data_IF_003745880239
#
_entry.id   IF_003745880239
#
_cell.length_a   1.000
_cell.length_b   1.000
_cell.length_c   1.000
_cell.angle_alpha   90.00
_cell.angle_beta   90.00
_cell.angle_gamma   90.00
#
_symmetry.space_group_name_H-M   'P 1'
#
loop_
_entity.id
_entity.type
_entity.pdbx_description
1 polymer ?
#
# COMPACT_ATOMS: atom_id res chain seq x y z
N UNK A 1 46.47 37.51 -32.23
CA UNK A 1 45.59 38.08 -33.40
C UNK A 1 44.15 38.33 -33.27
N UNK A 2 43.62 39.80 -33.24
CA UNK A 2 43.53 41.17 -33.54
C UNK A 2 42.80 42.38 -33.29
N UNK A 3 43.43 43.45 -32.28
CA UNK A 3 42.25 44.58 -31.96
C UNK A 3 41.34 44.82 -32.29
N UNK A 4 40.40 45.25 -31.72
CA UNK A 4 39.13 45.71 -32.12
C UNK A 4 38.63 47.16 -32.72
N UNK A 5 37.51 47.37 -32.54
CA UNK A 5 37.61 49.22 -32.99
C UNK A 5 36.28 49.87 -31.93
N UNK A 6 36.41 50.62 -31.39
CA UNK A 6 34.99 51.52 -31.43
C UNK A 6 34.53 52.38 -32.41
N UNK A 7 33.00 52.42 -32.00
CA UNK A 7 32.07 53.66 -32.92
C UNK A 7 31.30 54.37 -31.46
N UNK A 8 31.83 55.84 -31.36
CA UNK A 8 30.84 56.33 -30.61
C UNK A 8 30.24 57.20 -31.67
N UNK A 9 28.61 57.30 -30.77
CA UNK A 9 27.87 58.65 -31.52
C UNK A 9 26.64 58.89 -30.00
N UNK A 10 27.27 59.56 -29.19
CA UNK A 10 26.70 60.87 -29.47
C UNK A 10 24.90 61.58 -28.47
N UNK A 11 24.86 62.12 -27.05
CA UNK A 11 23.97 62.35 -26.66
C UNK A 11 22.62 63.35 -27.42
N UNK A 12 21.80 63.18 -27.41
CA UNK A 12 20.41 63.49 -27.64
C UNK A 12 19.35 63.99 -26.53
N UNK A 13 18.92 65.10 -26.38
CA UNK A 13 18.31 65.55 -24.75
C UNK A 13 16.41 65.03 -24.73
N UNK A 14 16.04 64.84 -23.63
CA UNK A 14 14.96 64.34 -22.80
C UNK A 14 13.46 64.80 -23.31
N UNK A 15 12.64 64.02 -24.09
CA UNK A 15 11.36 64.85 -24.06
C UNK A 15 10.02 64.33 -22.62
N UNK A 16 9.60 65.90 -22.24
CA UNK A 16 8.96 65.96 -21.45
C UNK A 16 8.19 65.19 -20.00
N UNK A 17 7.82 65.49 -18.83
CA UNK A 17 7.28 64.83 -17.96
C UNK A 17 5.93 65.11 -17.98
N UNK A 18 4.98 65.22 -18.93
CA UNK A 18 3.46 65.76 -19.07
C UNK A 18 2.86 63.97 -19.05
N UNK A 19 3.05 63.12 -18.86
CA UNK A 19 1.83 61.61 -18.89
C UNK A 19 1.73 61.09 -17.44
N UNK A 20 2.26 61.35 -16.54
CA UNK A 20 2.43 60.83 -15.73
C UNK A 20 0.70 60.58 -15.29
N UNK A 21 0.17 59.55 -15.48
CA UNK A 21 -1.01 59.03 -15.08
C UNK A 21 -1.76 59.51 -13.40
N UNK A 22 -2.19 60.30 -12.87
CA UNK A 22 -2.41 60.40 -11.69
C UNK A 22 -3.40 59.27 -10.92
N UNK A 23 -2.89 58.70 -9.71
CA UNK A 23 -3.54 57.97 -9.02
C UNK A 23 -4.26 58.53 -8.04
N UNK A 24 -5.25 57.96 -8.00
CA UNK A 24 -6.52 58.76 -7.63
C UNK A 24 -6.26 58.49 -6.08
N UNK A 25 -5.90 59.71 -5.33
CA UNK A 25 -5.54 59.40 -3.57
C UNK A 25 -6.74 58.86 -3.49
N UNK A 26 -6.77 57.91 -3.11
CA UNK A 26 -7.77 57.48 -1.82
C UNK A 26 -8.34 57.73 -0.50
N UNK A 27 -9.60 57.85 -0.96
CA UNK A 27 -10.28 58.47 0.28
C UNK A 27 -10.08 58.07 1.57
N UNK A 28 -8.89 58.20 2.16
CA UNK A 28 -8.98 57.68 3.57
C UNK A 28 -9.86 58.27 4.67
N UNK A 29 -10.62 57.42 4.90
CA UNK A 29 -11.73 57.39 5.98
C UNK A 29 -10.76 57.71 7.25
N UNK A 30 -11.22 59.18 8.00
CA UNK A 30 -10.06 59.52 9.53
C UNK A 30 -11.00 58.72 10.39
N UNK A 31 -11.88 58.15 10.21
CA UNK A 31 -12.73 56.91 11.05
C UNK A 31 -11.45 55.81 11.24
N UNK A 32 -10.77 55.53 10.44
CA UNK A 32 -9.99 54.08 10.68
C UNK A 32 -8.57 54.60 10.79
N UNK A 33 -8.16 54.22 12.05
CA UNK A 33 -6.38 54.62 12.39
C UNK A 33 -5.55 53.18 12.35
N UNK A 34 -4.62 52.86 12.05
CA UNK A 34 -3.80 51.92 11.12
C UNK A 34 -3.42 51.55 12.73
N UNK A 35 -3.47 50.64 13.63
CA UNK A 35 -3.02 50.07 14.66
C UNK A 35 -2.52 48.97 14.59
N UNK A 36 -1.03 49.30 13.90
CA UNK A 36 -0.26 47.76 14.31
C UNK A 36 0.44 46.95 15.76
N UNK A 37 0.08 46.04 15.35
CA UNK A 37 0.67 45.29 17.00
C UNK A 37 1.96 44.94 16.84
N UNK A 38 3.12 44.94 17.74
CA UNK A 38 4.15 44.64 17.92
C UNK A 38 4.44 43.42 18.60
N UNK A 39 5.18 42.38 17.50
CA UNK A 39 5.03 41.14 18.48
C UNK A 39 6.08 40.27 18.99
N UNK A 40 7.06 41.52 18.98
CA UNK A 40 8.39 41.59 19.66
C UNK A 40 8.39 40.36 20.98
N UNK A 41 9.60 40.51 21.70
CA UNK A 41 9.81 39.75 22.76
C UNK A 41 9.20 40.67 23.68
N UNK A 42 8.48 40.05 24.74
CA UNK A 42 7.60 40.54 25.73
C UNK A 42 6.66 42.09 25.47
N UNK A 43 6.13 42.06 23.97
CA UNK A 43 4.73 43.22 23.78
C UNK A 43 3.67 42.27 23.57
N UNK A 44 2.95 42.56 22.63
CA UNK A 44 1.90 41.80 22.13
C UNK A 44 1.51 40.32 22.19
N UNK A 45 0.42 40.02 22.38
CA UNK A 45 0.37 38.72 22.14
C UNK A 45 0.70 38.11 20.93
N UNK A 46 1.80 37.19 20.70
CA UNK A 46 1.91 36.39 19.61
C UNK A 46 1.05 35.65 18.71
N UNK A 47 1.13 35.81 17.32
CA UNK A 47 0.02 35.61 16.63
C UNK A 47 -0.12 33.80 16.71
N UNK A 48 -1.21 33.56 16.31
CA UNK A 48 -1.19 31.97 15.81
C UNK A 48 -0.06 31.48 14.88
N UNK A 49 1.26 30.91 14.53
CA UNK A 49 1.86 30.66 13.78
C UNK A 49 2.04 29.09 13.72
N UNK A 50 2.58 28.54 12.65
CA UNK A 50 2.13 27.07 12.15
C UNK A 50 3.33 26.19 12.99
N UNK A 51 2.85 25.29 13.91
CA UNK A 51 3.52 24.77 14.95
C UNK A 51 4.20 23.60 14.35
N UNK A 52 3.49 23.29 13.12
CA UNK A 52 4.27 21.90 12.24
C UNK A 52 5.66 21.22 13.09
N UNK A 53 6.32 21.99 12.16
CA UNK A 53 7.97 21.71 12.88
C UNK A 53 8.13 21.98 14.24
N UNK A 54 7.02 22.49 15.28
CA UNK A 54 7.46 22.53 16.93
C UNK A 54 6.58 21.59 17.92
N UNK A 55 5.72 20.93 17.19
CA UNK A 55 5.61 19.55 17.30
C UNK A 55 6.12 18.66 17.59
N UNK A 56 6.32 17.91 19.26
CA UNK A 56 6.80 16.97 19.41
C UNK A 56 5.69 15.77 18.91
N UNK A 57 6.08 15.22 17.61
CA UNK A 57 5.99 13.67 17.05
C UNK A 57 6.13 12.51 17.94
N UNK A 58 5.00 12.24 18.75
CA UNK A 58 4.96 11.40 19.65
C UNK A 58 5.50 10.17 18.30
N UNK A 59 6.80 9.60 19.07
CA UNK A 59 7.49 8.92 17.62
C UNK A 59 6.67 7.54 17.55
N UNK A 60 5.29 7.58 16.83
CA UNK A 60 4.91 6.47 16.70
C UNK A 60 5.58 5.47 16.14
N UNK A 61 5.96 4.29 16.62
CA UNK A 61 6.62 3.18 16.21
C UNK A 61 6.07 3.37 14.88
N UNK A 62 7.33 2.98 14.07
CA UNK A 62 6.69 2.83 12.28
C UNK A 62 6.43 0.97 12.21
N UNK A 63 4.94 0.82 11.59
CA UNK A 63 4.25 -0.67 11.13
C UNK A 63 5.36 -1.30 10.90
N UNK A 64 5.02 -2.64 11.86
CA UNK A 64 6.05 -3.58 11.08
C UNK A 64 4.95 -4.38 10.76
N UNK A 65 5.85 -5.87 9.83
CA UNK A 65 5.19 -6.85 9.57
C UNK A 65 5.51 -8.05 11.11
N UNK A 66 4.15 -8.55 11.65
CA UNK A 66 4.28 -9.38 12.83
C UNK A 66 4.63 -10.94 11.90
N UNK A 67 5.89 -11.98 12.48
CA UNK A 67 6.13 -13.33 12.01
C UNK A 67 5.57 -13.91 13.28
N UNK A 68 5.29 -15.11 12.55
CA UNK A 68 5.56 -16.69 13.49
C UNK A 68 4.18 -16.48 13.73
N UNK A 69 3.51 -18.22 13.84
CA UNK A 69 2.16 -18.73 13.74
C UNK A 69 1.44 -18.45 15.48
N UNK A 70 2.23 -18.07 16.43
CA UNK A 70 1.79 -17.22 18.15
C UNK A 70 1.83 -16.72 18.26
N UNK A 71 2.19 -15.48 17.32
CA UNK A 71 2.21 -14.52 17.37
C UNK A 71 1.01 -13.31 16.48
N UNK A 72 0.94 -14.50 15.05
CA UNK A 72 -0.66 -14.25 13.69
C UNK A 72 -1.75 -14.48 15.25
N UNK A 73 -1.27 -15.64 15.54
CA UNK A 73 -3.09 -16.53 16.10
C UNK A 73 -3.87 -15.38 17.14
N UNK A 74 -2.84 -14.75 18.37
CA UNK A 74 -3.13 -13.67 19.14
C UNK A 74 -3.56 -12.61 18.54
N UNK A 75 -3.10 -11.92 17.22
CA UNK A 75 -3.58 -10.63 16.48
C UNK A 75 -4.52 -11.31 15.78
N UNK A 76 -5.06 -12.66 15.50
CA UNK A 76 -6.30 -12.78 14.21
C UNK A 76 -7.69 -12.93 15.52
N UNK A 77 -7.25 -13.45 17.00
CA UNK A 77 -8.23 -13.80 17.56
C UNK A 77 -8.77 -12.19 17.99
N UNK A 78 -7.71 -11.37 18.48
CA UNK A 78 -7.78 -10.03 18.91
C UNK A 78 -8.35 -8.78 17.67
N UNK A 79 -8.46 -9.54 16.32
CA UNK A 79 -9.02 -9.00 15.23
C UNK A 79 -8.39 -7.90 15.00
N UNK A 80 -6.35 -7.48 15.64
CA UNK A 80 -5.68 -6.81 15.05
C UNK A 80 -4.93 -6.46 13.76
N UNK A 81 -5.34 -8.14 13.24
CA UNK A 81 -5.05 -8.54 12.20
C UNK A 81 -5.93 -7.55 10.57
N UNK A 82 -5.34 -7.01 9.65
CA UNK A 82 -6.02 -6.71 8.62
C UNK A 82 -5.69 -7.99 7.48
N UNK A 83 -4.87 -8.14 7.12
CA UNK A 83 -4.17 -10.01 6.61
C UNK A 83 -3.55 -10.90 7.08
N UNK A 84 -3.69 -11.86 7.03
CA UNK A 84 -3.00 -12.89 7.08
C UNK A 84 -2.29 -13.74 5.95
N UNK A 85 -1.26 -13.61 5.96
CA UNK A 85 -0.57 -14.72 4.59
C UNK A 85 0.45 -16.01 5.22
N UNK A 86 -0.32 -17.00 4.45
CA UNK A 86 -0.04 -18.39 5.05
C UNK A 86 1.26 -18.69 3.98
N UNK A 87 2.32 -19.47 4.54
CA UNK A 87 3.03 -20.23 3.13
C UNK A 87 2.40 -22.04 2.85
N UNK A 88 2.21 -21.96 2.09
CA UNK A 88 1.92 -23.55 1.87
C UNK A 88 2.58 -24.94 1.73
N UNK A 89 3.69 -24.45 1.98
CA UNK A 89 5.25 -25.49 2.13
C UNK A 89 5.51 -25.85 3.51
N UNK A 90 4.54 -25.48 4.61
CA UNK A 90 4.73 -25.96 6.03
C UNK A 90 5.03 -27.71 6.78
N UNK A 91 6.12 -27.93 6.52
CA UNK A 91 6.36 -28.79 7.07
C UNK A 91 6.83 -29.17 8.91
N UNK A 92 5.62 -29.41 9.86
CA UNK A 92 4.26 -30.35 9.34
C UNK A 92 3.06 -29.01 9.42
N UNK A 93 2.24 -29.96 8.57
CA UNK A 93 0.96 -28.73 8.16
C UNK A 93 -0.12 -28.67 9.14
N UNK A 94 0.46 -29.45 10.64
CA UNK A 94 -0.61 -28.61 11.71
C UNK A 94 -0.47 -27.81 11.91
N UNK A 95 0.44 -27.21 11.96
CA UNK A 95 0.83 -25.89 12.46
C UNK A 95 -0.13 -24.54 11.69
N UNK A 96 -0.26 -24.50 10.65
CA UNK A 96 -1.52 -23.66 9.69
C UNK A 96 -2.78 -24.68 8.97
N UNK A 97 -2.91 -25.94 9.58
CA UNK A 97 -4.50 -25.72 8.75
C UNK A 97 -5.34 -25.10 10.07
N UNK A 98 -5.65 -25.07 11.05
CA UNK A 98 -6.18 -24.24 11.91
C UNK A 98 -6.29 -23.03 11.42
N UNK A 99 -5.50 -22.45 10.95
CA UNK A 99 -5.32 -20.56 10.77
C UNK A 99 -6.44 -20.12 9.59
N UNK A 100 -6.24 -21.47 8.34
CA UNK A 100 -7.53 -20.59 7.51
C UNK A 100 -9.14 -20.69 7.99
N UNK A 101 -9.04 -21.79 8.98
CA UNK A 101 -10.70 -21.61 9.16
C UNK A 101 -10.90 -20.43 10.38
N UNK A 102 -9.47 -20.25 11.80
CA UNK A 102 -9.68 -19.36 12.57
C UNK A 102 -10.00 -17.87 11.66
N UNK A 103 -9.19 -17.69 10.58
CA UNK A 103 -9.34 -16.49 10.39
C UNK A 103 -10.30 -15.78 9.33
N UNK A 104 -11.37 -17.24 8.65
CA UNK A 104 -12.83 -16.84 8.30
C UNK A 104 -13.50 -16.84 9.73
N UNK A 105 -13.83 -17.28 10.65
CA UNK A 105 -14.27 -17.33 11.87
C UNK A 105 -14.24 -15.72 12.64
N UNK A 106 -13.19 -14.92 12.51
CA UNK A 106 -12.85 -13.62 12.95
C UNK A 106 -13.13 -12.81 11.81
N UNK A 107 -13.48 -13.09 10.60
CA UNK A 107 -12.97 -12.21 9.64
C UNK A 107 -12.30 -11.10 9.18
N UNK A 108 -11.29 -11.77 9.32
CA UNK A 108 -9.38 -11.61 8.81
C UNK A 108 -9.62 -12.41 7.13
N UNK A 109 -8.85 -11.42 6.73
CA UNK A 109 -8.76 -11.75 5.01
C UNK A 109 -7.05 -12.61 5.53
N UNK A 110 -7.30 -13.78 4.79
CA UNK A 110 -6.29 -14.72 4.49
C UNK A 110 -5.58 -14.94 3.13
N UNK A 111 -4.13 -15.21 2.82
CA UNK A 111 -3.84 -15.77 1.27
C UNK A 111 -3.15 -16.73 1.65
N UNK A 112 -2.74 -18.30 0.68
CA UNK A 112 -1.99 -18.68 0.80
C UNK A 112 -1.08 -18.36 0.02
N UNK A 113 0.20 -18.10 -0.43
CA UNK A 113 2.15 -18.02 -0.71
C UNK A 113 2.23 -19.41 -1.45
N UNK A 114 3.02 -19.57 -2.56
CA UNK A 114 3.92 -20.19 -2.54
C UNK A 114 5.45 -19.75 -1.81
N UNK A 115 6.02 -20.44 -1.39
CA UNK A 115 7.47 -20.39 -0.90
C UNK A 115 7.81 -20.10 0.61
N UNK A 116 7.95 -20.61 1.52
CA UNK A 116 8.30 -20.66 2.80
C UNK A 116 9.56 -20.04 2.68
N UNK A 117 10.45 -20.73 2.43
CA UNK A 117 11.89 -20.21 2.50
C UNK A 117 12.32 -18.85 1.78
N UNK A 118 11.93 -19.11 0.59
CA UNK A 118 12.32 -18.16 -0.24
C UNK A 118 11.56 -16.40 -0.52
N UNK A 119 10.47 -16.71 0.22
CA UNK A 119 9.48 -15.51 -0.32
C UNK A 119 9.66 -15.12 0.95
N UNK A 120 8.71 -15.80 2.02
CA UNK A 120 8.27 -15.13 3.56
C UNK A 120 9.43 -15.19 4.41
N UNK A 121 10.28 -16.17 4.38
CA UNK A 121 11.60 -16.00 5.37
C UNK A 121 12.44 -15.03 4.71
N UNK A 122 12.77 -14.75 3.83
CA UNK A 122 13.90 -13.49 3.08
C UNK A 122 13.11 -11.85 3.10
N UNK A 123 11.67 -11.82 3.47
CA UNK A 123 11.34 -11.13 3.58
C UNK A 123 10.74 -10.27 5.46
N UNK A 124 11.22 -11.47 6.16
CA UNK A 124 11.31 -11.31 7.73
C UNK A 124 12.99 -11.46 7.83
N UNK A 125 13.69 -11.39 6.93
CA UNK A 125 15.34 -11.77 7.30
C UNK A 125 15.53 -12.72 7.70
N UNK A 126 14.60 -13.71 7.95
CA UNK A 126 14.98 -15.29 8.16
C UNK A 126 14.75 -16.25 7.74
N UNK A 127 15.34 -17.72 7.54
CA UNK A 127 15.76 -18.70 6.64
C UNK A 127 14.52 -19.37 6.16
N UNK A 128 13.30 -19.64 7.38
CA UNK A 128 12.18 -19.80 7.14
C UNK A 128 10.77 -18.63 7.79
N UNK A 129 9.61 -18.55 7.25
CA UNK A 129 8.84 -17.99 8.20
C UNK A 129 7.25 -18.75 7.15
N UNK A 130 6.45 -19.28 8.02
CA UNK A 130 5.28 -20.04 8.41
C UNK A 130 3.89 -18.81 8.01
N UNK A 131 4.26 -18.40 8.61
CA UNK A 131 2.92 -16.68 9.05
C UNK A 131 3.34 -15.49 8.86
N UNK A 132 2.56 -14.67 8.14
CA UNK A 132 2.88 -13.38 8.47
C UNK A 132 2.15 -12.82 8.47
N UNK A 133 1.80 -11.27 9.17
CA UNK A 133 0.22 -10.73 8.88
C UNK A 133 0.92 -9.26 9.27
N UNK A 134 -0.18 -8.66 8.84
CA UNK A 134 0.06 -6.63 8.52
C UNK A 134 -1.07 -6.22 9.89
N UNK A 135 -0.55 -5.90 10.64
CA UNK A 135 -1.44 -5.32 11.77
C UNK A 135 -1.75 -3.79 11.89
N UNK A 136 -0.98 -2.98 11.15
CA UNK A 136 -1.34 -1.80 10.69
C UNK A 136 -0.01 -1.66 9.55
N UNK A 137 -1.19 -0.47 8.76
CA UNK A 137 -0.16 -0.41 6.93
C UNK A 137 -0.58 0.98 7.34
N UNK A 138 0.70 1.76 6.81
CA UNK A 138 0.69 3.71 6.42
C UNK A 138 -0.45 3.74 5.65
N UNK A 139 -0.51 5.38 6.26
CA UNK A 139 -1.63 5.44 4.49
C UNK A 139 -1.27 6.04 3.43
N UNK A 140 0.22 5.93 2.87
CA UNK A 140 0.75 5.94 1.99
C UNK A 140 0.57 4.73 0.92
N UNK A 141 0.46 3.60 1.71
CA UNK A 141 0.53 2.44 1.28
C UNK A 141 -1.22 1.39 1.05
N UNK A 142 -2.14 2.63 1.92
CA UNK A 142 -3.25 2.30 1.77
C UNK A 142 -3.86 2.80 0.86
N UNK A 143 -3.61 4.02 0.42
CA UNK A 143 -4.03 5.09 -0.42
C UNK A 143 -3.08 4.53 -1.79
N UNK A 144 -2.50 3.48 -1.74
CA UNK A 144 -1.57 3.25 -3.34
C UNK A 144 -2.93 1.71 -3.22
N UNK A 145 -3.38 2.20 -4.55
CA UNK A 145 -4.24 0.97 -5.18
C UNK A 145 -3.67 -0.61 -4.92
N UNK A 146 -2.22 -0.82 -5.20
CA UNK A 146 -2.21 -2.05 -4.62
C UNK A 146 -2.72 -3.27 -3.77
N UNK A 147 -2.54 -2.22 -2.48
CA UNK A 147 -2.79 -3.22 -1.26
C UNK A 147 -4.48 -3.37 -1.49
N UNK A 148 -5.37 -1.97 -1.70
CA UNK A 148 -6.76 -2.30 -2.40
C UNK A 148 -6.68 -3.26 -2.62
N UNK A 149 -6.34 -3.42 -4.06
CA UNK A 149 -7.10 -4.34 -5.47
C UNK A 149 -6.33 -5.57 -4.62
N UNK A 150 -5.11 -5.67 -3.79
CA UNK A 150 -4.67 -7.57 -3.72
C UNK A 150 -5.52 -7.75 -2.39
N UNK A 151 -6.03 -6.82 -1.82
CA UNK A 151 -7.18 -7.00 -0.60
C UNK A 151 -8.74 -7.59 -0.96
N UNK A 152 -8.66 -6.81 -2.03
CA UNK A 152 -10.27 -7.37 -3.32
C UNK A 152 -10.00 -9.12 -3.72
N UNK A 153 -8.87 -9.05 -4.58
CA UNK A 153 -8.53 -10.35 -5.63
C UNK A 153 -8.33 -11.45 -3.99
N UNK A 154 -7.47 -11.23 -2.84
CA UNK A 154 -7.63 -12.25 -1.66
C UNK A 154 -8.80 -12.75 -1.43
N UNK A 155 -10.05 -11.72 -0.93
CA UNK A 155 -11.32 -11.91 -0.39
C UNK A 155 -11.79 -12.92 -0.95
N UNK A 156 -11.93 -12.27 -2.60
CA UNK A 156 -12.76 -13.18 -3.30
C UNK A 156 -11.88 -14.75 -4.05
N UNK A 157 -10.30 -14.66 -3.59
CA UNK A 157 -9.99 -15.80 -4.23
C UNK A 157 -10.15 -16.83 -2.83
N UNK A 158 -10.53 -16.66 -1.67
CA UNK A 158 -10.16 -17.38 -0.50
C UNK A 158 -11.34 -17.47 0.88
N UNK A 159 -11.69 -16.02 1.56
CA UNK A 159 -12.48 -15.89 2.28
C UNK A 159 -14.11 -16.26 1.44
N UNK A 160 -14.21 -15.68 0.81
CA UNK A 160 -15.55 -15.68 -0.53
C UNK A 160 -16.03 -17.21 -0.75
N UNK A 161 -14.87 -18.01 -1.23
CA UNK A 161 -15.05 -19.39 -1.46
C UNK A 161 -14.45 -20.72 -0.71
N UNK A 162 -14.52 -19.60 0.85
CA UNK A 162 -14.14 -20.61 2.04
C UNK A 162 -15.13 -22.01 2.08
N UNK A 163 -16.26 -22.13 1.79
CA UNK A 163 -17.40 -23.46 1.70
C UNK A 163 -16.94 -24.33 0.58
N UNK A 164 -16.31 -23.76 -0.37
CA UNK A 164 -16.42 -24.24 -1.90
C UNK A 164 -15.17 -25.42 -1.37
N UNK A 165 -13.78 -24.21 -0.98
CA UNK A 165 -12.96 -24.84 -0.33
C UNK A 165 -12.78 -25.81 0.55
N UNK A 166 -13.48 -25.94 1.42
CA UNK A 166 -13.94 -26.67 2.89
C UNK A 166 -14.64 -28.21 2.01
N UNK A 167 -15.30 -27.77 0.43
CA UNK A 167 -16.22 -29.07 0.82
C UNK A 167 -15.34 -29.87 -0.22
N UNK A 168 -14.49 -29.24 -1.32
CA UNK A 168 -13.52 -29.88 -2.31
C UNK A 168 -12.78 -30.88 -1.76
N UNK A 169 -12.90 -31.89 -1.96
CA UNK A 169 -12.33 -33.20 -2.13
C UNK A 169 -11.16 -32.89 -3.02
N UNK A 170 -9.62 -32.59 -2.66
CA UNK A 170 -8.68 -32.92 -3.87
C UNK A 170 -8.51 -33.77 -4.89
N UNK A 171 -7.44 -33.99 -5.76
CA UNK A 171 -7.07 -34.89 -6.34
C UNK A 171 -7.09 -36.49 -6.53
N UNK A 172 -8.35 -36.36 -6.92
CA UNK A 172 -8.59 -38.31 -7.78
C UNK A 172 -7.67 -38.47 -9.19
N UNK A 173 -6.95 -38.05 -9.12
CA UNK A 173 -6.10 -37.93 -10.23
C UNK A 173 -4.83 -39.33 -10.59
N UNK A 174 -5.83 -40.24 -12.13
CA UNK A 174 -5.05 -40.82 -11.79
C UNK A 174 -3.36 -40.79 -12.48
N UNK A 175 -2.67 -41.57 -12.54
CA UNK A 175 -1.50 -41.28 -12.88
C UNK A 175 -0.92 -42.05 -14.71
N UNK A 176 -0.26 -41.02 -15.46
CA UNK A 176 -0.37 -41.04 -16.68
C UNK A 176 -0.35 -42.23 -17.64
N UNK A 177 0.22 -43.49 -17.20
CA UNK A 177 0.01 -44.88 -17.42
C UNK A 177 -1.24 -44.81 -17.60
N UNK A 178 -1.90 -45.15 -16.27
CA UNK A 178 -3.22 -45.63 -16.27
C UNK A 178 -4.35 -44.77 -17.04
N UNK A 179 -4.23 -43.69 -17.08
CA UNK A 179 -4.84 -42.66 -17.98
C UNK A 179 -5.13 -43.03 -19.73
N UNK A 180 -3.77 -43.15 -19.80
CA UNK A 180 -3.55 -43.88 -21.51
C UNK A 180 -4.38 -45.28 -21.70
N UNK A 181 -3.86 -46.32 -20.71
CA UNK A 181 -4.71 -46.97 -20.78
C UNK A 181 -5.95 -47.46 -20.57
N UNK A 182 -6.58 -46.69 -19.81
CA UNK A 182 -8.28 -46.74 -20.06
C UNK A 182 -8.90 -46.19 -21.44
N UNK A 183 -7.80 -44.79 -21.41
CA UNK A 183 -8.28 -44.23 -23.24
C UNK A 183 -8.05 -45.22 -24.02
N UNK A 184 -7.22 -45.88 -23.69
CA UNK A 184 -7.20 -47.00 -25.49
C UNK A 184 -7.99 -48.20 -24.93
N UNK A 185 -8.36 -48.55 -23.78
CA UNK A 185 -9.76 -49.29 -23.66
C UNK A 185 -10.88 -48.65 -24.53
N UNK A 186 -11.73 -47.56 -23.92
CA UNK A 186 -12.61 -46.85 -24.01
C UNK A 186 -12.80 -47.29 -25.66
N UNK A 187 -11.41 -46.07 -26.07
CA UNK A 187 -11.61 -46.25 -27.65
C UNK A 187 -11.92 -47.43 -28.54
N UNK A 188 -11.42 -48.52 -28.24
CA UNK A 188 -11.26 -50.06 -28.86
C UNK A 188 -13.03 -50.47 -28.24
N UNK A 189 -13.78 -49.64 -27.09
CA UNK A 189 -15.30 -50.36 -26.73
C UNK A 189 -15.86 -49.61 -27.91
N UNK A 190 -15.42 -48.51 -28.12
CA UNK A 190 -16.31 -47.32 -29.07
C UNK A 190 -16.36 -47.51 -30.48
N UNK A 191 -14.91 -48.13 -30.98
CA UNK A 191 -14.58 -48.95 -31.97
C UNK A 191 -15.62 -50.16 -32.30
N UNK A 192 -16.00 -50.71 -31.25
CA UNK A 192 -16.71 -52.41 -31.51
C UNK A 192 -18.13 -51.65 -31.75
N UNK A 193 -18.41 -50.59 -31.01
CA UNK A 193 -20.01 -50.52 -30.81
C UNK A 193 -20.42 -49.72 -32.04
N UNK A 194 -19.43 -48.78 -33.23
CA UNK A 194 -19.75 -48.47 -34.13
C UNK A 194 -19.73 -49.55 -35.39
N UNK A 195 -18.99 -50.94 -35.26
CA UNK A 195 -18.95 -51.82 -36.40
C UNK A 195 -20.24 -52.64 -35.92
N UNK A 196 -20.87 -53.25 -34.93
CA UNK A 196 -21.93 -53.69 -35.10
C UNK A 196 -23.28 -52.89 -35.48
#
# INVERSE_FOLDING_TARGET
MLKGKKVKNKMGNPVPADMRKQEAKKVVNPLFEKRPKNFGIRQDIQPKRDLIHFVTNQAARSPVLRAGVNTVTVLVENKKAQLAVIAHDVDPTEVVVFLCALCCKMGVLYCIIKGKEAKLGHLVHRKTCTTVTFTQVNSEDKRAVVLAKQVEAIRTNYNDRYDEICCHWGRNILGPQAVAHIAKLEKAKELATKLG
#
